data_IF_846095842889
#
_entry.id   IF_846095842889
#
_cell.length_a   1.000
_cell.length_b   1.000
_cell.length_c   1.000
_cell.angle_alpha   90.00
_cell.angle_beta   90.00
_cell.angle_gamma   90.00
#
_symmetry.space_group_name_H-M   'P 1'
#
loop_
_entity.id
_entity.type
_entity.pdbx_description
1 polymer ?
#
# COMPACT_ATOMS: atom_id res chain seq x y z
N UNK A 1 19.06 30.41 7.58
CA UNK A 1 18.19 29.04 7.11
C UNK A 1 18.10 28.74 5.72
N UNK A 2 18.29 27.63 5.42
CA UNK A 2 17.97 27.02 3.71
C UNK A 2 16.78 26.60 3.54
N UNK A 3 15.76 26.39 2.34
CA UNK A 3 15.27 25.10 2.51
C UNK A 3 15.61 24.14 1.57
N UNK A 4 14.84 23.03 1.75
CA UNK A 4 15.21 21.55 0.79
C UNK A 4 14.93 21.81 -0.92
N UNK A 5 13.97 22.84 -1.28
CA UNK A 5 13.36 23.46 -2.02
C UNK A 5 14.78 23.66 -2.98
N UNK A 6 15.23 24.94 -2.57
CA UNK A 6 16.43 25.33 -3.21
C UNK A 6 17.81 24.50 -3.64
N UNK A 7 18.04 23.82 -2.69
CA UNK A 7 18.98 22.34 -2.57
C UNK A 7 18.77 21.37 -1.24
N UNK A 8 19.16 20.21 -2.30
CA UNK A 8 19.25 18.76 -1.57
C UNK A 8 19.86 18.96 -0.12
N UNK A 9 21.21 19.64 0.10
CA UNK A 9 21.52 19.23 1.54
C UNK A 9 21.08 19.77 2.80
N UNK A 10 20.58 20.61 2.22
CA UNK A 10 19.05 21.13 3.31
C UNK A 10 17.94 20.32 3.40
N UNK A 11 18.04 19.27 3.07
CA UNK A 11 16.58 18.04 3.49
C UNK A 11 17.03 17.51 4.77
N UNK A 12 16.46 17.06 5.95
CA UNK A 12 16.54 16.87 6.57
C UNK A 12 16.30 15.14 6.54
N UNK A 13 15.60 15.07 6.21
CA UNK A 13 15.34 13.47 5.71
C UNK A 13 15.68 12.82 4.88
N UNK A 14 16.56 11.55 4.63
CA UNK A 14 17.05 10.68 3.99
C UNK A 14 16.09 9.86 3.21
N UNK A 15 15.00 9.52 3.14
CA UNK A 15 13.70 8.72 3.11
C UNK A 15 12.03 9.64 3.36
N UNK A 16 11.12 9.73 3.04
CA UNK A 16 10.21 10.18 3.26
C UNK A 16 8.99 9.43 2.22
N UNK A 17 8.49 8.57 2.34
CA UNK A 17 7.74 7.74 1.54
C UNK A 17 6.58 7.12 2.28
N UNK A 18 5.19 6.59 1.84
CA UNK A 18 4.11 5.97 2.03
C UNK A 18 3.49 4.96 1.32
N UNK A 19 3.01 3.81 2.19
CA UNK A 19 2.12 3.22 1.01
C UNK A 19 1.04 2.72 1.75
N UNK A 20 0.06 2.44 0.63
CA UNK A 20 -1.28 2.08 1.37
C UNK A 20 -1.19 0.72 2.01
N UNK A 21 -2.04 0.65 2.66
CA UNK A 21 -2.35 -0.89 3.68
C UNK A 21 -3.25 -2.16 2.41
N UNK A 22 -2.78 -3.33 2.10
CA UNK A 22 -3.77 -3.80 1.02
C UNK A 22 -5.04 -3.83 1.70
N UNK A 23 -6.15 -4.10 1.06
CA UNK A 23 -7.35 -4.64 1.15
C UNK A 23 -7.16 -5.94 0.06
N UNK A 24 -7.20 -7.21 0.65
CA UNK A 24 -7.44 -8.52 -0.13
C UNK A 24 -8.69 -9.18 0.20
N UNK A 25 -9.11 -9.52 -0.92
CA UNK A 25 -10.35 -10.16 -0.92
C UNK A 25 -10.01 -11.38 -1.96
N UNK A 26 -10.35 -12.76 -0.85
CA UNK A 26 -10.83 -14.15 -1.44
C UNK A 26 -12.02 -14.29 -1.91
N UNK A 27 -11.99 -14.86 -2.87
CA UNK A 27 -13.56 -15.48 -3.42
C UNK A 27 -13.53 -16.79 -3.20
N UNK A 28 -14.05 -17.51 -1.91
CA UNK A 28 -13.70 -18.35 -1.36
C UNK A 28 -14.43 -19.68 -2.35
N UNK A 29 -15.68 -19.15 -2.68
CA UNK A 29 -16.39 -20.15 -3.72
C UNK A 29 -15.73 -20.20 -4.74
N UNK A 30 -14.85 -19.67 -5.49
CA UNK A 30 -13.86 -19.89 -6.92
C UNK A 30 -12.43 -20.69 -6.42
N UNK A 31 -12.32 -20.34 -5.12
CA UNK A 31 -11.24 -21.29 -4.78
C UNK A 31 -10.97 -22.44 -4.49
N UNK A 32 -12.59 -23.17 -3.71
CA UNK A 32 -13.13 -24.49 -3.60
C UNK A 32 -13.30 -25.01 -4.70
N UNK A 33 -13.26 -24.30 -6.34
CA UNK A 33 -13.43 -25.01 -7.26
C UNK A 33 -12.18 -24.97 -8.01
N UNK A 34 -10.71 -24.85 -7.50
CA UNK A 34 -9.19 -25.44 -7.87
C UNK A 34 -8.93 -26.58 -7.28
N UNK A 35 -8.27 -27.22 -7.93
CA UNK A 35 -7.85 -27.80 -7.27
C UNK A 35 -6.61 -27.83 -6.22
N UNK A 36 -6.17 -28.87 -5.44
CA UNK A 36 -4.79 -28.42 -4.06
C UNK A 36 -3.70 -27.73 -4.89
N UNK A 37 -3.32 -28.49 -6.52
CA UNK A 37 -1.98 -28.16 -7.18
C UNK A 37 -2.19 -27.11 -7.49
N UNK A 38 -3.29 -26.06 -8.15
CA UNK A 38 -3.92 -24.74 -8.47
C UNK A 38 -3.58 -24.17 -7.36
N UNK A 39 -4.28 -24.59 -6.14
CA UNK A 39 -4.26 -23.59 -5.12
C UNK A 39 -2.86 -23.08 -4.52
N UNK A 40 -2.04 -24.21 -4.56
CA UNK A 40 -0.39 -24.51 -4.22
C UNK A 40 0.13 -23.56 -5.49
N UNK A 41 0.03 -23.59 -6.62
CA UNK A 41 0.70 -22.86 -7.78
C UNK A 41 0.20 -21.08 -7.24
N UNK A 42 -1.14 -20.69 -6.97
CA UNK A 42 -1.47 -19.82 -6.99
C UNK A 42 -0.85 -19.00 -5.37
N UNK A 43 -0.83 -19.72 -4.84
CA UNK A 43 -0.05 -19.48 -3.05
C UNK A 43 1.35 -18.97 -4.19
N UNK A 44 2.28 -20.06 -4.43
CA UNK A 44 3.26 -19.74 -4.70
C UNK A 44 3.85 -19.12 -5.97
N UNK A 45 2.70 -18.15 -6.88
CA UNK A 45 3.34 -17.22 -7.23
C UNK A 45 3.73 -15.95 -6.98
N UNK A 46 2.49 -15.92 -5.68
CA UNK A 46 3.04 -14.98 -4.87
C UNK A 46 4.52 -14.27 -4.21
N UNK A 47 5.17 -13.35 -4.89
CA UNK A 47 6.27 -13.58 -4.06
C UNK A 47 6.39 -12.61 -2.88
N UNK A 48 5.28 -11.95 -2.57
CA UNK A 48 5.20 -10.88 -1.39
C UNK A 48 4.63 -12.26 0.00
N UNK A 49 4.44 -12.96 -0.70
CA UNK A 49 3.62 -14.19 0.13
C UNK A 49 2.60 -13.70 0.73
N UNK A 50 1.76 -13.35 0.17
CA UNK A 50 0.26 -12.76 1.24
C UNK A 50 -0.82 -13.62 0.80
N UNK A 51 -0.65 -14.85 0.52
CA UNK A 51 -1.28 -15.99 0.78
C UNK A 51 -0.65 -16.96 1.39
N UNK A 52 -1.66 -17.98 1.92
CA UNK A 52 -1.11 -18.86 2.65
C UNK A 52 -2.14 -20.35 2.57
N UNK A 53 -1.79 -21.52 2.36
CA UNK A 53 -2.55 -22.66 2.05
C UNK A 53 -2.50 -22.99 3.53
N UNK A 54 -3.71 -23.61 3.96
CA UNK A 54 -3.59 -24.42 5.11
C UNK A 54 -3.70 -26.35 4.50
N UNK A 55 -2.57 -27.09 5.04
CA UNK A 55 -2.06 -28.16 4.47
C UNK A 55 -3.45 -29.20 5.31
N UNK A 56 -3.82 -28.95 6.22
CA UNK A 56 -4.76 -29.82 6.85
C UNK A 56 -6.51 -29.46 6.15
N UNK A 57 -6.94 -28.49 6.01
CA UNK A 57 -7.97 -28.01 5.57
C UNK A 57 -8.00 -27.78 3.90
N UNK A 58 -6.99 -28.06 3.04
CA UNK A 58 -6.58 -27.45 1.88
C UNK A 58 -7.56 -25.87 1.24
N UNK A 59 -7.44 -25.03 2.46
CA UNK A 59 -8.15 -23.58 2.43
C UNK A 59 -6.81 -22.71 2.10
N UNK A 60 -7.57 -21.64 1.23
CA UNK A 60 -6.55 -20.58 1.16
C UNK A 60 -6.59 -19.34 1.92
N UNK A 61 -5.90 -19.08 2.55
CA UNK A 61 -6.07 -17.97 3.33
C UNK A 61 -5.45 -16.70 3.72
N UNK A 62 -5.52 -15.84 4.20
CA UNK A 62 -4.25 -14.79 3.96
C UNK A 62 -3.40 -14.98 5.06
N UNK A 63 -1.66 -14.72 4.82
CA UNK A 63 -0.77 -15.02 5.17
C UNK A 63 -0.51 -14.12 6.70
N UNK A 64 -0.25 -14.32 7.91
CA UNK A 64 0.37 -13.27 8.63
C UNK A 64 1.05 -11.97 8.50
N UNK A 65 0.79 -11.47 8.75
CA UNK A 65 1.48 -9.50 8.61
C UNK A 65 1.89 -9.34 7.03
N UNK A 66 0.82 -9.94 6.29
CA UNK A 66 0.98 -9.20 4.94
C UNK A 66 0.45 -8.26 4.70
N UNK A 67 -0.36 -7.55 5.42
CA UNK A 67 0.01 -5.57 5.23
C UNK A 67 1.31 -5.02 4.62
N UNK A 68 2.24 -6.00 5.65
CA UNK A 68 3.62 -4.76 5.42
C UNK A 68 4.27 -5.61 4.31
N UNK A 69 4.23 -6.58 3.54
CA UNK A 69 4.60 -7.39 2.19
C UNK A 69 4.26 -6.87 0.73
N UNK A 70 2.87 -6.83 1.22
CA UNK A 70 2.08 -6.63 -0.27
C UNK A 70 2.64 -5.50 -1.04
N UNK A 71 3.24 -5.43 -2.23
CA UNK A 71 4.03 -4.67 -3.07
C UNK A 71 2.87 -4.40 -4.57
N UNK A 72 1.59 -5.19 -4.16
CA UNK A 72 0.52 -5.01 -5.40
C UNK A 72 1.72 -5.36 -6.73
N UNK A 73 2.17 -6.74 -7.16
CA UNK A 73 2.41 -7.27 -8.09
C UNK A 73 1.21 -7.54 -9.12
N UNK A 74 1.69 -7.95 -10.06
CA UNK A 74 0.53 -8.33 -10.84
C UNK A 74 0.34 -9.85 -11.22
N UNK A 75 1.09 -10.61 -10.83
CA UNK A 75 1.70 -12.05 -10.70
C UNK A 75 -0.14 -13.06 -10.48
N UNK A 76 -0.55 -12.47 -9.33
CA UNK A 76 -1.53 -12.95 -9.15
C UNK A 76 -2.73 -12.99 -10.17
N UNK A 77 -2.69 -11.39 -10.73
CA UNK A 77 -3.64 -11.06 -11.79
C UNK A 77 -3.62 -12.05 -13.03
N UNK A 78 -2.11 -12.69 -13.52
CA UNK A 78 -1.58 -13.27 -14.55
C UNK A 78 -2.05 -14.63 -14.11
N UNK A 79 -2.06 -15.38 -13.02
CA UNK A 79 -1.89 -16.62 -12.79
C UNK A 79 -3.59 -17.12 -12.67
N UNK A 80 -4.15 -16.41 -12.00
CA UNK A 80 -5.40 -16.47 -11.90
C UNK A 80 -6.61 -16.60 -13.18
N UNK A 81 -6.11 -15.09 -14.25
CA UNK A 81 -6.54 -15.32 -15.76
C UNK A 81 -6.37 -16.53 -16.45
N UNK A 82 -5.07 -17.47 -15.94
CA UNK A 82 -4.83 -18.45 -17.01
C UNK A 82 -5.48 -19.91 -16.22
N UNK A 83 -6.19 -19.36 -14.95
CA UNK A 83 -6.85 -20.82 -14.00
C UNK A 83 -8.37 -20.52 -14.63
N UNK A 84 -8.86 -19.06 -14.55
CA UNK A 84 -9.97 -19.29 -15.38
C UNK A 84 -10.52 -20.15 -16.24
N UNK A 85 -11.90 -20.67 -16.39
CA UNK A 85 -12.50 -21.26 -17.64
C UNK A 85 -12.92 -20.30 -18.59
N UNK A 86 -13.76 -19.69 -18.40
CA UNK A 86 -14.11 -17.86 -18.75
C UNK A 86 -13.55 -16.76 -18.60
N UNK A 87 -12.93 -15.81 -19.34
CA UNK A 87 -12.58 -14.40 -19.04
C UNK A 87 -13.43 -13.41 -18.22
N UNK A 88 -14.71 -13.72 -18.43
CA UNK A 88 -15.50 -13.17 -17.45
C UNK A 88 -16.02 -14.16 -15.94
N UNK A 89 -15.00 -14.69 -15.51
CA UNK A 89 -15.33 -15.84 -14.32
C UNK A 89 -14.72 -14.89 -13.33
N UNK A 90 -15.02 -14.83 -12.34
CA UNK A 90 -14.53 -13.91 -10.74
C UNK A 90 -12.96 -14.15 -11.02
N UNK A 91 -12.61 -13.20 -10.26
CA UNK A 91 -11.29 -13.42 -9.89
C UNK A 91 -11.01 -14.14 -8.39
N UNK A 92 -10.05 -15.45 -8.02
CA UNK A 92 -10.01 -15.83 -6.90
C UNK A 92 -9.44 -15.44 -5.74
N UNK A 93 -8.80 -14.08 -6.09
CA UNK A 93 -8.27 -12.97 -5.01
C UNK A 93 -8.15 -11.50 -5.69
N UNK A 94 -8.42 -10.85 -5.09
CA UNK A 94 -7.85 -9.40 -5.58
C UNK A 94 -8.07 -8.39 -4.40
N UNK A 95 -6.63 -8.02 -5.31
CA UNK A 95 -5.54 -6.64 -3.97
C UNK A 95 -6.00 -5.45 -4.64
N UNK A 96 -6.80 -4.91 -3.28
CA UNK A 96 -6.62 -3.59 -3.83
C UNK A 96 -6.07 -2.46 -2.68
N UNK A 97 -5.54 -1.42 -3.12
CA UNK A 97 -5.10 -0.31 -2.15
C UNK A 97 -5.79 0.44 -1.64
N UNK A 98 -6.17 0.17 -0.06
CA UNK A 98 -7.21 1.34 0.91
C UNK A 98 -7.18 2.55 0.46
N UNK A 99 -8.31 3.36 0.37
CA UNK A 99 -8.50 4.63 0.17
C UNK A 99 -8.20 5.05 1.38
N UNK A 100 -8.17 4.64 2.68
CA UNK A 100 -8.75 5.58 4.05
C UNK A 100 -7.20 5.15 4.70
N UNK A 101 -6.24 4.53 4.61
CA UNK A 101 -5.36 3.47 5.29
C UNK A 101 -3.52 3.41 4.94
N UNK A 102 -3.04 4.39 5.47
CA UNK A 102 -1.82 3.96 4.76
C UNK A 102 -0.82 4.03 6.00
N UNK A 103 0.54 3.27 5.44
CA UNK A 103 1.84 3.60 6.43
C UNK A 103 2.54 4.39 6.27
N UNK A 104 3.00 5.53 6.72
CA UNK A 104 4.09 6.84 6.81
C UNK A 104 5.85 6.20 6.71
N UNK A 105 6.51 5.94 5.92
CA UNK A 105 7.76 5.78 6.74
C UNK A 105 8.55 7.54 6.33
N UNK A 106 9.46 7.72 7.66
CA UNK A 106 10.32 9.27 7.57
C UNK A 106 11.32 8.44 8.13
N UNK A 107 13.14 8.80 7.19
CA UNK A 107 14.52 8.09 7.59
C UNK A 107 14.62 9.69 7.67
N UNK A 108 15.17 10.02 8.93
CA UNK A 108 15.90 11.15 8.96
C UNK A 108 17.30 11.00 8.44
N UNK A 109 18.02 12.31 8.23
CA UNK A 109 19.61 12.30 8.37
C UNK A 109 20.02 12.70 9.20
N UNK A 110 19.63 12.77 10.92
CA UNK A 110 20.36 13.02 11.90
C UNK A 110 20.55 14.35 11.89
N UNK A 111 20.09 15.35 11.42
CA UNK A 111 20.20 16.84 11.53
C UNK A 111 18.30 17.20 12.41
N UNK A 112 17.67 16.03 12.70
CA UNK A 112 15.80 16.67 13.71
C UNK A 112 15.51 15.07 13.50
N UNK A 113 14.60 15.01 15.25
CA UNK A 113 14.29 13.42 15.42
C UNK A 113 13.25 13.25 14.37
N UNK A 114 12.83 12.51 13.37
CA UNK A 114 11.60 11.97 12.40
C UNK A 114 10.21 12.77 13.03
N UNK A 115 10.09 12.43 14.59
CA UNK A 115 9.18 13.04 14.97
C UNK A 115 8.52 14.37 14.65
N UNK A 116 9.71 15.23 14.70
CA UNK A 116 9.30 16.73 14.75
C UNK A 116 9.73 17.05 13.22
N UNK A 117 10.15 16.32 12.09
CA UNK A 117 10.34 16.62 11.17
C UNK A 117 8.89 16.47 10.70
N UNK A 118 7.55 15.18 10.90
CA UNK A 118 6.33 15.11 10.60
C UNK A 118 5.91 16.52 10.88
N UNK A 119 5.61 16.79 12.44
CA UNK A 119 5.13 17.74 12.90
C UNK A 119 5.45 19.08 12.28
N UNK A 120 6.59 19.54 12.00
CA UNK A 120 7.36 20.74 11.55
C UNK A 120 6.31 20.42 9.98
N UNK A 121 6.29 19.55 9.61
CA UNK A 121 5.40 19.53 7.92
C UNK A 121 4.09 19.98 7.96
N UNK A 122 3.78 19.34 8.71
CA UNK A 122 2.04 19.77 9.17
C UNK A 122 1.81 20.98 9.94
N UNK A 123 3.17 21.73 10.31
CA UNK A 123 2.73 22.89 10.52
C UNK A 123 3.15 24.19 9.52
N UNK A 124 3.96 23.42 8.29
CA UNK A 124 4.30 24.03 7.12
C UNK A 124 2.88 24.18 6.38
N UNK A 125 2.31 22.94 6.12
CA UNK A 125 1.07 22.59 5.64
C UNK A 125 -0.15 23.83 5.81
N UNK A 126 -0.25 23.26 7.10
CA UNK A 126 -1.19 24.16 7.86
C UNK A 126 -1.25 26.10 7.90
N UNK A 127 0.18 26.42 7.90
CA UNK A 127 0.64 28.01 7.26
C UNK A 127 0.44 28.13 5.62
N UNK A 128 0.54 27.40 4.84
CA UNK A 128 0.37 27.99 3.72
C UNK A 128 -1.46 27.74 3.27
N UNK A 129 -2.27 26.73 3.87
CA UNK A 129 -3.72 26.62 4.11
C UNK A 129 -4.35 28.54 4.72
N UNK A 130 -3.85 28.70 5.74
CA UNK A 130 -4.10 29.61 6.54
C UNK A 130 -3.98 31.00 5.48
N UNK A 131 -2.52 30.75 4.84
CA UNK A 131 -2.04 32.11 3.57
C UNK A 131 -3.03 32.36 2.98
N UNK A 132 -3.64 31.08 2.25
CA UNK A 132 -4.27 30.73 1.24
C UNK A 132 -6.19 31.71 1.30
N UNK A 133 -6.23 31.25 2.73
CA UNK A 133 -7.61 31.49 3.14
C UNK A 133 -7.58 32.74 3.25
N UNK A 134 -6.42 33.45 3.71
CA UNK A 134 -6.57 35.22 3.64
C UNK A 134 -6.50 35.92 2.67
N UNK A 135 -5.82 35.13 2.02
CA UNK A 135 -5.61 35.86 0.19
C UNK A 135 -7.11 35.91 -0.37
N UNK A 136 -7.74 35.23 -0.56
CA UNK A 136 -9.32 34.76 -0.79
C UNK A 136 -10.23 35.32 -0.05
N UNK A 137 -10.11 35.55 1.08
CA UNK A 137 -11.09 36.42 1.84
C UNK A 137 -10.82 37.91 1.49
N UNK A 138 -9.48 38.91 1.01
CA UNK A 138 -9.42 39.24 0.79
C UNK A 138 -9.58 40.32 -0.67
N UNK A 139 -9.98 39.05 -1.86
CA UNK A 139 -10.18 39.09 -3.08
C UNK A 139 -11.75 39.32 -3.31
N UNK A 140 -12.30 38.55 -2.01
CA UNK A 140 -14.28 38.60 -2.00
C UNK A 140 -14.56 40.29 -1.29
N UNK A 141 -13.54 40.86 -0.80
CA UNK A 141 -13.80 41.94 -0.05
C UNK A 141 -14.13 43.21 -1.02
#
# INVERSE_FOLDING_TARGET
MGISKEHAKWCPVGVATYRFIPDVFLNQEQLAKLSLDQKKQLVDCCPDRILALDDATGAVGLSPGYEDRATFTEDLKYIQSAMKFHPEDEDFVRVTQSTDRFVFTVESTGSMHPEEIVKSALKRLQLKLSNLTEVITRLDA
#
